data_IF_815779503502
#
_entry.id   IF_815779503502
#
_cell.length_a   1.000
_cell.length_b   1.000
_cell.length_c   1.000
_cell.angle_alpha   90.00
_cell.angle_beta   90.00
_cell.angle_gamma   90.00
#
_symmetry.space_group_name_H-M   'P 1'
#
loop_
_entity.id
_entity.type
_entity.pdbx_description
1 polymer ?
#
# COMPACT_ATOMS: atom_id res chain seq x y z
N UNK A 1 -3.44 -31.02 1.67
CA UNK A 1 -2.34 -31.86 1.00
C UNK A 1 -1.19 -31.03 0.64
N UNK A 2 -1.40 -30.08 0.80
CA UNK A 2 0.44 -29.22 0.92
C UNK A 2 1.16 -29.62 2.72
N UNK A 3 0.62 -28.76 3.21
CA UNK A 3 0.87 -29.48 4.86
C UNK A 3 2.04 -31.27 4.97
N UNK A 4 0.95 -32.07 3.62
CA UNK A 4 1.71 -33.30 4.01
C UNK A 4 3.38 -33.45 3.47
N UNK A 5 3.67 -32.52 2.25
CA UNK A 5 5.03 -32.62 2.16
C UNK A 5 6.33 -31.46 2.69
N UNK A 6 5.63 -30.36 3.37
CA UNK A 6 5.87 -28.99 3.65
C UNK A 6 5.15 -29.11 5.19
N UNK A 7 6.87 -28.87 5.93
CA UNK A 7 6.74 -28.91 7.18
C UNK A 7 6.29 -27.07 8.02
N UNK A 8 5.58 -27.17 8.23
CA UNK A 8 5.65 -25.36 9.31
C UNK A 8 6.89 -25.01 9.91
N UNK A 9 8.16 -24.22 9.89
CA UNK A 9 9.09 -23.93 10.22
C UNK A 9 8.41 -23.55 11.60
N UNK A 10 8.97 -23.89 12.86
CA UNK A 10 9.14 -23.82 14.16
C UNK A 10 10.09 -23.21 14.58
N UNK A 11 9.72 -21.94 15.15
CA UNK A 11 10.79 -21.07 16.19
C UNK A 11 11.31 -21.54 17.41
N UNK A 12 12.08 -21.52 18.12
CA UNK A 12 12.15 -21.36 19.55
C UNK A 12 11.04 -20.58 20.14
N UNK A 13 10.58 -21.13 21.36
CA UNK A 13 9.69 -20.96 22.54
C UNK A 13 10.02 -19.22 22.42
N UNK A 14 8.82 -18.61 22.49
CA UNK A 14 8.72 -17.27 23.07
C UNK A 14 9.41 -16.64 23.92
N UNK A 15 10.55 -16.02 23.81
CA UNK A 15 11.36 -15.17 25.32
C UNK A 15 11.11 -13.82 25.08
N UNK A 16 10.64 -12.83 26.41
CA UNK A 16 10.36 -11.28 25.74
C UNK A 16 11.92 -11.04 26.47
N UNK A 17 12.39 -11.78 26.38
CA UNK A 17 14.16 -10.77 26.92
C UNK A 17 15.09 -10.67 25.26
N UNK A 18 14.30 -11.64 24.05
CA UNK A 18 15.24 -11.65 22.75
C UNK A 18 14.06 -10.80 21.92
N UNK A 19 13.92 -10.10 20.86
CA UNK A 19 13.17 -9.79 20.13
C UNK A 19 14.05 -10.66 18.99
N UNK A 20 13.02 -10.98 17.90
CA UNK A 20 13.83 -11.54 16.27
C UNK A 20 13.77 -10.31 15.44
N UNK A 21 15.14 -10.35 15.18
CA UNK A 21 15.06 -9.40 13.95
C UNK A 21 16.17 -10.97 12.67
N UNK A 22 14.87 -10.47 11.27
CA UNK A 22 14.15 -9.45 11.69
C UNK A 22 12.30 -10.14 11.59
N UNK A 23 11.75 -9.29 12.33
CA UNK A 23 10.16 -9.46 12.92
C UNK A 23 9.55 -9.71 11.88
N UNK A 24 8.86 -10.41 10.99
CA UNK A 24 7.62 -10.19 9.84
C UNK A 24 6.61 -10.63 10.13
N UNK A 25 5.23 -9.78 10.09
CA UNK A 25 3.89 -10.32 10.06
C UNK A 25 3.57 -11.26 8.86
N UNK A 26 2.34 -11.99 9.49
CA UNK A 26 1.16 -12.71 8.23
C UNK A 26 1.40 -11.58 6.94
N UNK A 27 1.63 -13.06 5.77
CA UNK A 27 1.42 -12.19 4.65
C UNK A 27 0.53 -11.31 4.54
N UNK A 28 -0.68 -11.41 4.76
CA UNK A 28 -2.30 -10.38 4.42
C UNK A 28 -2.02 -9.12 5.61
N UNK A 29 -0.87 -8.79 7.02
CA UNK A 29 -0.27 -8.07 7.31
C UNK A 29 1.08 -7.36 6.90
N UNK A 30 1.72 -7.87 6.30
CA UNK A 30 2.91 -7.54 5.51
C UNK A 30 2.92 -5.99 4.75
N UNK A 31 1.71 -6.13 3.89
CA UNK A 31 1.99 -4.50 3.56
C UNK A 31 1.46 -3.29 4.61
N UNK A 32 0.64 -3.83 5.54
CA UNK A 32 0.91 -2.79 6.48
C UNK A 32 2.29 -2.49 7.60
N UNK A 33 2.77 -3.77 7.83
CA UNK A 33 3.71 -3.84 7.98
C UNK A 33 4.96 -2.68 7.43
N UNK A 34 4.70 -2.90 6.09
CA UNK A 34 5.65 -2.11 4.92
C UNK A 34 5.12 -0.21 4.95
N UNK A 35 3.78 -0.32 5.14
CA UNK A 35 3.05 0.83 5.73
C UNK A 35 3.64 1.92 6.74
N UNK A 36 4.34 1.18 7.79
CA UNK A 36 4.61 1.47 9.07
C UNK A 36 6.15 2.37 9.27
N UNK A 37 6.85 1.45 8.20
CA UNK A 37 8.10 1.81 8.05
C UNK A 37 8.36 2.92 7.16
N UNK A 38 7.17 3.96 6.84
CA UNK A 38 7.04 4.94 5.95
C UNK A 38 6.03 6.32 6.46
N UNK A 39 5.31 5.67 7.77
CA UNK A 39 4.75 6.59 8.48
C UNK A 39 4.50 6.39 10.33
N UNK A 40 4.25 7.40 10.35
CA UNK A 40 4.03 7.65 12.03
C UNK A 40 2.87 6.32 12.20
N UNK A 41 3.27 5.60 13.19
CA UNK A 41 2.78 4.10 13.78
C UNK A 41 1.23 4.41 13.93
N UNK A 42 0.45 5.26 14.18
CA UNK A 42 -0.96 5.60 14.44
C UNK A 42 -2.02 5.83 12.92
N UNK A 43 -0.67 6.39 11.61
CA UNK A 43 -1.56 6.69 10.39
C UNK A 43 -1.17 5.38 9.71
N UNK A 44 -0.54 4.58 9.99
CA UNK A 44 0.12 3.50 8.97
C UNK A 44 -1.18 2.54 9.69
N UNK A 45 -0.92 2.01 10.97
CA UNK A 45 -1.89 0.96 11.53
C UNK A 45 -3.46 1.06 12.07
N UNK A 46 -3.67 2.66 11.81
CA UNK A 46 -5.15 2.95 11.94
C UNK A 46 -5.81 3.71 11.40
N UNK A 47 -5.17 5.08 11.15
CA UNK A 47 -5.99 5.84 10.17
C UNK A 47 -6.72 5.79 8.83
N UNK A 48 -4.90 4.46 8.25
CA UNK A 48 -5.33 4.44 6.73
C UNK A 48 -5.92 2.93 6.25
N UNK A 49 -5.78 2.08 7.28
CA UNK A 49 -6.72 0.95 7.16
C UNK A 49 -8.35 1.45 7.31
N UNK A 50 -8.40 2.53 8.33
CA UNK A 50 -10.00 2.49 8.54
C UNK A 50 -10.58 3.77 7.77
N UNK A 51 -9.55 4.33 7.07
CA UNK A 51 -10.32 5.18 5.89
C UNK A 51 -10.91 4.14 4.51
N UNK A 52 -9.84 3.07 4.57
CA UNK A 52 -9.98 1.95 3.16
C UNK A 52 -11.41 1.43 3.96
N UNK A 53 -11.47 1.08 4.91
CA UNK A 53 -12.56 0.25 5.24
C UNK A 53 -14.05 1.39 5.06
N UNK A 54 -13.64 2.27 5.39
CA UNK A 54 -15.13 3.32 5.64
C UNK A 54 -15.32 3.82 3.90
N UNK A 55 -14.05 3.56 3.13
CA UNK A 55 -14.41 4.03 1.82
C UNK A 55 -14.77 2.68 0.95
N UNK A 56 -14.25 1.53 1.42
CA UNK A 56 -15.47 0.54 0.94
C UNK A 56 -16.48 0.14 1.59
N UNK A 57 -17.01 0.56 2.53
CA UNK A 57 -18.56 0.81 3.24
C UNK A 57 -19.65 1.39 2.81
N UNK A 58 -19.09 2.59 2.28
CA UNK A 58 -19.63 3.09 1.64
C UNK A 58 -19.83 2.96 -0.03
N UNK A 59 -18.99 2.14 -0.71
CA UNK A 59 -19.48 1.94 -2.14
C UNK A 59 -20.86 1.75 -2.51
N UNK A 60 -21.43 0.86 -1.45
CA UNK A 60 -22.82 0.83 -1.76
C UNK A 60 -24.24 1.52 -1.99
N UNK A 61 -23.64 3.13 -1.03
CA UNK A 61 -24.03 4.08 -1.44
C UNK A 61 -24.24 5.08 -2.00
N UNK A 62 -23.06 4.42 -2.99
CA UNK A 62 -22.72 5.37 -4.35
C UNK A 62 -23.83 5.08 -5.22
N UNK A 63 -24.79 6.29 -5.95
CA UNK A 63 -26.09 5.83 -6.53
C UNK A 63 -25.27 5.43 -7.88
N UNK A 64 -23.96 4.76 -8.47
CA UNK A 64 -23.43 3.81 -9.32
C UNK A 64 -24.94 3.44 -10.19
N UNK A 65 -24.57 4.28 -11.30
CA UNK A 65 -25.88 3.90 -12.40
C UNK A 65 -25.51 2.57 -13.40
N UNK A 66 -25.40 1.68 -12.53
CA UNK A 66 -25.32 0.07 -13.04
C UNK A 66 -25.80 -0.32 -14.47
N UNK A 67 -24.89 -0.42 -15.69
CA UNK A 67 -25.49 -1.29 -17.03
C UNK A 67 -25.06 -2.45 -16.60
N UNK A 68 -25.42 -3.78 -16.20
CA UNK A 68 -25.93 -4.88 -15.43
C UNK A 68 -24.88 -5.65 -16.69
N UNK A 69 -23.86 -5.30 -16.55
CA UNK A 69 -22.63 -6.21 -17.70
C UNK A 69 -21.86 -7.25 -17.26
N UNK A 70 -22.03 -8.25 -17.11
CA UNK A 70 -21.11 -9.90 -16.77
C UNK A 70 -19.92 -9.64 -17.14
N UNK A 71 -19.41 -8.62 -17.65
CA UNK A 71 -18.02 -8.56 -18.06
C UNK A 71 -16.79 -7.75 -17.03
N UNK A 72 -15.73 -8.69 -16.83
CA UNK A 72 -15.23 -7.48 -16.31
C UNK A 72 -14.01 -6.06 -16.62
N UNK A 73 -14.53 -5.30 -15.54
CA UNK A 73 -14.18 -3.83 -15.77
C UNK A 73 -14.87 -3.30 -17.16
N UNK A 74 -16.47 -3.50 -17.02
CA UNK A 74 -17.52 -2.47 -17.44
C UNK A 74 -17.75 -2.16 -19.15
N UNK A 75 -16.19 -1.61 -19.26
CA UNK A 75 -16.19 -0.56 -20.51
C UNK A 75 -14.61 -1.20 -21.06
N UNK A 76 -14.40 -0.49 -22.39
CA UNK A 76 -12.86 -0.79 -22.78
C UNK A 76 -12.09 0.19 -22.52
N UNK A 77 -12.52 1.51 -22.06
CA UNK A 77 -11.97 2.60 -21.58
C UNK A 77 -12.03 2.37 -19.99
N UNK A 78 -12.65 1.18 -18.63
CA UNK A 78 -12.49 1.15 -17.81
C UNK A 78 -10.96 0.14 -17.66
N UNK A 79 -11.15 -0.74 -18.58
CA UNK A 79 -10.02 -1.92 -18.96
C UNK A 79 -8.53 -1.28 -19.33
N UNK A 80 -8.54 -0.31 -20.06
CA UNK A 80 -7.83 0.34 -20.31
C UNK A 80 -7.03 1.10 -19.16
N UNK A 81 -8.07 1.98 -18.46
CA UNK A 81 -7.62 2.89 -17.20
C UNK A 81 -7.28 1.82 -15.82
N UNK A 82 -7.75 0.79 -15.71
CA UNK A 82 -6.91 -0.31 -14.91
C UNK A 82 -5.96 -0.83 -14.87
N UNK A 83 -5.61 -0.94 -16.34
CA UNK A 83 -4.23 -1.10 -16.75
C UNK A 83 -3.61 -0.62 -16.65
N UNK A 84 -3.56 1.01 -16.33
CA UNK A 84 -2.78 1.94 -16.57
C UNK A 84 -2.55 2.13 -15.05
N UNK A 85 -3.95 2.23 -14.36
CA UNK A 85 -3.71 2.42 -12.67
C UNK A 85 -2.55 0.94 -12.33
N UNK A 86 -3.23 -0.14 -12.36
CA UNK A 86 -2.00 -0.62 -11.65
C UNK A 86 -0.59 -0.75 -12.03
N UNK A 87 -0.21 -0.23 -13.12
CA UNK A 87 1.06 0.26 -13.53
C UNK A 87 1.62 1.18 -12.84
N UNK A 88 0.94 2.28 -13.07
CA UNK A 88 1.24 3.67 -12.42
C UNK A 88 1.20 3.75 -10.85
N UNK A 89 0.03 2.99 -10.32
CA UNK A 89 0.25 2.44 -8.83
C UNK A 89 1.54 1.65 -8.51
N UNK A 90 1.83 0.57 -9.36
CA UNK A 90 3.28 -0.18 -8.55
C UNK A 90 4.59 0.68 -8.82
N UNK A 91 4.79 1.16 -9.98
CA UNK A 91 6.20 2.40 -10.05
C UNK A 91 5.59 3.57 -9.03
N UNK A 92 4.57 4.12 -8.72
CA UNK A 92 4.64 4.92 -8.02
C UNK A 92 4.72 4.94 -6.80
N UNK A 93 4.05 3.63 -6.03
CA UNK A 93 4.27 2.95 -4.81
C UNK A 93 6.20 2.77 -4.47
N UNK A 94 6.95 1.40 -5.78
CA UNK A 94 7.99 1.47 -5.80
C UNK A 94 8.99 2.85 -5.90
N UNK A 95 8.71 3.49 -6.05
CA UNK A 95 9.18 5.04 -5.99
C UNK A 95 9.16 5.95 -5.13
N UNK A 96 7.90 5.97 -4.34
CA UNK A 96 8.12 6.23 -3.17
C UNK A 96 8.86 5.49 -1.61
N UNK A 97 8.91 4.26 -1.72
CA UNK A 97 9.18 3.44 -0.77
C UNK A 97 11.28 3.90 -1.01
N UNK A 98 12.21 3.41 -2.52
CA UNK A 98 12.99 3.72 -2.36
C UNK A 98 13.50 5.62 -1.93
N UNK A 99 12.83 6.52 -2.69
CA UNK A 99 13.01 7.58 -2.01
C UNK A 99 12.72 7.73 -0.11
N UNK A 100 12.28 7.21 0.14
CA UNK A 100 11.71 7.56 1.72
C UNK A 100 13.09 6.50 2.35
N UNK A 101 13.91 5.19 1.17
CA UNK A 101 14.67 4.35 2.06
C UNK A 101 16.36 5.65 1.98
N UNK A 102 16.03 6.11 0.89
CA UNK A 102 17.53 6.67 0.87
C UNK A 102 17.62 8.60 0.96
N UNK A 103 16.13 8.92 1.15
CA UNK A 103 16.32 10.18 1.36
C UNK A 103 16.14 11.09 3.26
N UNK A 104 16.71 11.56 3.97
CA UNK A 104 16.52 11.52 5.08
C UNK A 104 15.00 11.74 5.48
N UNK A 105 14.57 11.14 6.65
CA UNK A 105 13.27 11.04 7.14
C UNK A 105 12.57 12.96 7.12
N UNK A 106 11.36 13.18 7.50
CA UNK A 106 10.87 14.47 7.74
C UNK A 106 11.32 14.56 9.09
N UNK A 107 11.31 13.91 10.03
CA UNK A 107 11.56 13.97 11.55
C UNK A 107 13.21 14.88 11.40
N UNK A 108 13.94 13.78 10.90
CA UNK A 108 15.80 14.53 10.71
C UNK A 108 15.61 16.07 10.15
N UNK A 109 14.68 16.29 8.87
CA UNK A 109 14.88 17.30 8.43
C UNK A 109 13.72 18.66 8.95
N UNK A 110 12.89 18.43 9.81
CA UNK A 110 12.32 19.42 10.26
C UNK A 110 11.83 18.99 11.86
N UNK A 111 13.20 18.76 13.01
CA UNK A 111 13.41 18.78 14.11
C UNK A 111 12.26 19.41 15.18
N UNK A 112 12.17 20.37 14.72
CA UNK A 112 11.10 21.43 15.20
C UNK A 112 9.74 20.51 15.10
N UNK A 113 9.20 19.86 14.93
CA UNK A 113 8.22 19.74 14.81
C UNK A 113 7.94 18.08 15.94
N UNK A 114 6.51 17.89 15.99
CA UNK A 114 6.20 16.89 16.54
C UNK A 114 6.08 15.43 15.66
N UNK A 115 6.64 14.36 15.82
CA UNK A 115 7.19 12.67 14.93
C UNK A 115 5.58 12.52 14.36
N UNK A 116 4.66 13.31 15.23
CA UNK A 116 3.41 12.86 14.76
C UNK A 116 2.88 14.02 12.91
N UNK A 117 3.31 15.03 12.69
CA UNK A 117 3.36 15.97 11.66
C UNK A 117 4.18 15.41 11.08
N UNK A 118 5.66 15.64 11.53
CA UNK A 118 6.55 15.17 10.47
C UNK A 118 6.72 14.13 9.79
N UNK A 119 6.70 13.03 10.06
CA UNK A 119 6.42 11.47 10.01
C UNK A 119 5.14 11.37 9.79
N UNK A 120 4.51 11.75 10.02
CA UNK A 120 2.73 11.45 9.99
C UNK A 120 2.03 12.45 8.67
N UNK A 121 1.64 13.56 9.37
CA UNK A 121 0.85 14.70 8.45
C UNK A 121 1.45 14.62 6.87
N UNK A 122 2.83 15.70 6.84
CA UNK A 122 3.03 15.44 6.03
C UNK A 122 3.27 14.72 4.86
N UNK A 123 4.15 13.44 5.15
CA UNK A 123 3.29 11.89 4.20
C UNK A 123 2.08 11.63 3.48
N UNK A 124 1.16 12.08 4.59
CA UNK A 124 -0.27 11.77 4.42
C UNK A 124 -0.99 12.75 3.53
N UNK A 125 -0.39 13.87 3.73
CA UNK A 125 -1.05 15.45 2.59
C UNK A 125 -0.42 14.65 1.34
N UNK A 126 1.28 14.61 1.32
CA UNK A 126 1.81 14.04 0.02
C UNK A 126 1.32 12.79 -0.90
N UNK A 127 0.89 11.80 -0.09
CA UNK A 127 0.27 10.71 -0.71
C UNK A 127 -1.34 10.90 -1.05
N UNK A 128 -2.15 12.26 -0.41
CA UNK A 128 -3.01 12.18 -0.60
C UNK A 128 -3.17 13.38 -2.17
N UNK A 129 -1.93 14.33 -2.19
CA UNK A 129 -1.75 14.78 -3.58
C UNK A 129 -1.61 13.88 -4.47
N UNK A 130 -0.40 12.97 -4.63
CA UNK A 130 -0.31 12.26 -5.27
C UNK A 130 -1.76 11.37 -6.02
N UNK A 131 -2.42 11.39 -4.92
CA UNK A 131 -3.31 10.40 -5.44
C UNK A 131 -4.57 11.10 -5.98
N UNK A 132 -4.48 12.16 -5.86
CA UNK A 132 -5.81 13.26 -6.32
C UNK A 132 -5.29 13.68 -7.79
N UNK A 133 -3.91 13.98 -7.70
CA UNK A 133 -3.45 14.51 -9.06
C UNK A 133 -3.87 13.25 -9.99
N UNK A 134 -3.68 11.88 -9.41
CA UNK A 134 -3.80 10.39 -10.26
C UNK A 134 -5.30 10.81 -10.54
N UNK A 135 -6.16 10.54 -9.75
CA UNK A 135 -8.00 11.04 -10.11
C UNK A 135 -7.96 11.98 -10.90
N UNK A 136 -7.46 13.31 -10.74
CA UNK A 136 -7.50 14.38 -12.11
C UNK A 136 -7.24 13.14 -13.25
N UNK A 137 -5.84 13.14 -13.51
CA UNK A 137 -5.35 12.43 -14.57
C UNK A 137 -5.92 11.78 -15.37
N UNK A 138 -6.26 10.41 -14.17
CA UNK A 138 -6.83 9.70 -15.12
C UNK A 138 -8.67 9.66 -16.01
N UNK A 139 -8.93 10.76 -14.85
CA UNK A 139 -10.40 11.68 -15.43
C UNK A 139 -10.57 12.09 -16.70
N UNK A 140 -9.35 13.14 -16.49
CA UNK A 140 -9.30 13.51 -17.99
C UNK A 140 -8.58 12.96 -18.92
N UNK A 141 -7.91 12.05 -18.98
CA UNK A 141 -7.25 11.25 -20.13
C UNK A 141 -8.76 10.37 -20.84
N UNK A 142 -9.46 9.62 -19.75
CA UNK A 142 -9.94 8.66 -20.03
C UNK A 142 -11.46 8.97 -20.38
N UNK A 143 -12.05 9.93 -19.70
CA UNK A 143 -13.16 10.58 -20.05
C UNK A 143 -14.30 9.51 -18.99
N UNK A 144 -14.05 8.97 -17.95
CA UNK A 144 -14.03 8.27 -17.38
C UNK A 144 -15.33 8.78 -16.10
N UNK A 145 -16.56 7.62 -16.27
CA UNK A 145 -17.70 8.12 -15.40
C UNK A 145 -17.49 7.41 -14.17
N UNK A 146 -18.54 7.74 -13.24
CA UNK A 146 -18.37 7.44 -11.92
C UNK A 146 -18.09 6.25 -10.97
N UNK A 147 -18.26 5.45 -11.73
CA UNK A 147 -18.32 3.91 -11.77
C UNK A 147 -17.04 3.34 -12.26
N UNK A 148 -16.77 4.08 -13.88
CA UNK A 148 -15.32 3.35 -14.13
C UNK A 148 -14.11 4.19 -13.25
N UNK A 149 -14.18 5.38 -12.53
CA UNK A 149 -13.21 6.36 -11.38
C UNK A 149 -13.54 5.58 -10.49
N UNK A 150 -13.99 5.07 -9.50
CA UNK A 150 -14.47 4.55 -8.74
C UNK A 150 -13.98 2.96 -8.82
N UNK A 151 -13.86 2.48 -9.54
CA UNK A 151 -13.01 1.06 -10.15
C UNK A 151 -11.21 1.26 -10.33
N UNK A 152 -11.19 2.37 -10.81
CA UNK A 152 -9.54 2.78 -11.15
C UNK A 152 -8.84 3.11 -10.27
N UNK A 153 -10.31 3.42 -8.96
CA UNK A 153 -8.62 4.16 -7.56
C UNK A 153 -8.94 2.96 -7.09
N UNK A 154 -9.83 1.95 -7.25
CA UNK A 154 -10.23 0.62 -6.30
C UNK A 154 -8.81 0.03 -6.74
N UNK A 155 -8.53 -0.24 -8.01
CA UNK A 155 -7.29 -0.62 -8.39
C UNK A 155 -5.66 -0.08 -8.13
N UNK A 156 -5.76 0.82 -8.00
CA UNK A 156 -4.56 1.59 -7.88
C UNK A 156 -4.33 1.73 -6.12
N UNK A 157 -4.98 1.43 -5.43
CA UNK A 157 -4.98 1.37 -3.91
C UNK A 157 -4.66 -0.14 -3.94
N UNK A 158 -5.17 -1.20 -4.41
CA UNK A 158 -5.24 -2.57 -4.16
C UNK A 158 -3.74 -3.12 -4.85
N UNK A 159 -3.34 -2.28 -6.04
CA UNK A 159 -1.95 -2.54 -6.51
C UNK A 159 -0.89 -1.91 -5.55
N UNK A 160 -1.21 -0.99 -4.98
CA UNK A 160 0.07 -0.16 -4.16
C UNK A 160 -0.60 -1.02 -3.19
N UNK A 161 -1.66 -1.41 -2.18
CA UNK A 161 -1.04 -2.34 -1.08
C UNK A 161 -0.14 -4.11 -1.61
N UNK A 162 -0.32 -4.45 -2.60
CA UNK A 162 -0.24 -5.38 -2.81
C UNK A 162 1.50 -5.46 -3.33
N UNK A 163 2.25 -4.18 -3.98
CA UNK A 163 3.23 -3.70 -3.88
C UNK A 163 4.83 -3.96 -2.47
N UNK A 164 3.88 -3.12 -1.39
CA UNK A 164 3.69 -3.16 -0.35
C UNK A 164 3.65 -4.05 0.47
N UNK A 165 3.41 -5.20 0.13
CA UNK A 165 3.21 -6.56 0.67
C UNK A 165 4.53 -7.44 0.22
N UNK A 166 4.89 -7.22 -0.95
CA UNK A 166 5.80 -8.14 -2.03
C UNK A 166 6.84 -7.25 -1.44
N UNK A 167 6.62 -5.76 -1.66
CA UNK A 167 8.27 -5.47 -0.68
C UNK A 167 8.63 -5.93 0.64
N UNK A 168 7.91 -6.38 1.70
CA UNK A 168 7.75 -6.63 2.99
C UNK A 168 8.41 -7.84 3.05
N UNK A 169 7.64 -8.90 2.08
CA UNK A 169 7.76 -10.36 2.23
C UNK A 169 9.34 -10.12 1.65
N UNK A 170 9.60 -10.07 0.57
CA UNK A 170 10.81 -10.46 -0.30
C UNK A 170 11.77 -9.65 -0.50
N UNK A 171 11.76 -8.03 0.00
CA UNK A 171 12.91 -7.28 -0.10
C UNK A 171 13.09 -6.26 1.44
N UNK A 172 12.54 -6.86 2.31
CA UNK A 172 12.94 -6.35 3.69
C UNK A 172 13.96 -7.31 4.31
N UNK A 173 15.20 -7.35 4.79
CA UNK A 173 16.49 -7.64 5.25
C UNK A 173 16.29 -7.78 6.75
N UNK A 174 17.64 -8.15 7.06
CA UNK A 174 17.99 -7.37 8.84
C UNK A 174 17.31 -5.86 9.58
N UNK A 175 17.22 -5.77 10.22
CA UNK A 175 16.72 -4.13 10.54
C UNK A 175 15.97 -4.14 9.88
N UNK A 176 15.15 -4.35 9.08
CA UNK A 176 13.81 -4.40 8.29
C UNK A 176 14.51 -3.24 6.59
N UNK A 177 15.92 -3.32 6.74
CA UNK A 177 16.79 -2.87 5.72
C UNK A 177 16.28 -3.01 4.18
N UNK A 178 16.14 -2.32 3.20
CA UNK A 178 15.96 -2.49 1.91
C UNK A 178 16.64 -3.45 1.46
N UNK A 179 16.93 -4.30 1.03
CA UNK A 179 17.74 -5.74 0.30
C UNK A 179 17.32 -6.52 -1.01
N UNK A 180 17.75 -7.23 -1.57
CA UNK A 180 17.82 -7.74 -2.32
C UNK A 180 17.56 -9.29 -2.49
N UNK A 181 16.37 -10.06 -2.46
CA UNK A 181 15.96 -11.08 -2.12
C UNK A 181 16.69 -12.20 -1.86
N UNK A 182 17.75 -12.36 -2.75
CA UNK A 182 18.93 -13.73 -2.45
C UNK A 182 20.32 -13.39 -1.07
N UNK A 183 19.61 -11.81 -0.56
CA UNK A 183 20.42 -11.49 0.71
C UNK A 183 19.28 -11.31 2.16
N UNK A 184 17.99 -11.63 1.99
CA UNK A 184 16.93 -11.42 3.19
C UNK A 184 17.46 -12.52 4.52
N UNK A 185 18.07 -13.81 3.85
CA UNK A 185 18.63 -14.68 4.83
C UNK A 185 19.66 -14.24 6.06
#
# INVERSE_FOLDING_TARGET
>A
MFSVFFNAPLLAKANPDVSINPTKAPWYFAGIQELLMHFHPFIAAFLIPFAIVIGLAALPYLKLKEEHSAIWFHSDKAKEAAKFSAIASSIITTLLVIINEFVPDFETLLPWLNSFISNGIIPLVILILIIWYFYKYTLKKFKLTLIEVVQTMFVFVTTAFVILTLIGIFFRGVDMALTFPWNVL
#
